data_IF_884288518197
#
_entry.id   IF_884288518197
#
_cell.length_a   1.000
_cell.length_b   1.000
_cell.length_c   1.000
_cell.angle_alpha   90.00
_cell.angle_beta   90.00
_cell.angle_gamma   90.00
#
_symmetry.space_group_name_H-M   'P 1'
#
loop_
_entity.id
_entity.type
_entity.pdbx_description
1 polymer ?
#
# COMPACT_ATOMS: atom_id res chain seq x y z
N UNK A 1 -21.92 33.96 -21.62
CA UNK A 1 -20.96 34.71 -22.83
C UNK A 1 -20.41 33.00 -23.08
N UNK A 2 -19.63 32.15 -22.45
CA UNK A 2 -19.47 31.06 -23.27
C UNK A 2 -20.02 29.47 -23.89
N UNK A 3 -21.48 29.91 -22.52
CA UNK A 3 -22.38 28.96 -23.24
C UNK A 3 -23.27 29.21 -24.56
N UNK A 4 -22.89 30.40 -24.74
CA UNK A 4 -23.87 31.39 -26.14
C UNK A 4 -22.64 30.80 -27.19
N UNK A 5 -21.80 31.10 -26.66
CA UNK A 5 -20.86 30.65 -28.22
C UNK A 5 -20.47 29.05 -28.33
N UNK A 6 -20.93 28.24 -27.46
CA UNK A 6 -20.88 27.13 -27.84
C UNK A 6 -22.09 26.80 -28.94
N UNK A 7 -23.15 27.24 -27.86
CA UNK A 7 -24.29 27.09 -28.64
C UNK A 7 -24.21 27.34 -30.08
N UNK A 8 -23.29 28.52 -30.78
CA UNK A 8 -22.85 28.79 -31.80
C UNK A 8 -22.42 27.98 -32.62
N UNK A 9 -21.15 27.64 -31.71
CA UNK A 9 -20.59 26.71 -32.55
C UNK A 9 -21.09 25.23 -33.26
N UNK A 10 -21.89 24.77 -32.08
CA UNK A 10 -22.91 23.45 -32.95
C UNK A 10 -23.97 23.66 -33.46
N UNK A 11 -24.07 24.99 -33.89
CA UNK A 11 -25.15 25.00 -34.53
C UNK A 11 -26.75 25.06 -34.08
N UNK A 12 -26.74 25.25 -32.64
CA UNK A 12 -27.91 25.69 -31.76
C UNK A 12 -28.68 27.35 -32.16
N UNK A 13 -29.27 27.81 -32.36
CA UNK A 13 -29.63 29.34 -32.56
C UNK A 13 -29.97 29.73 -31.08
N UNK A 14 -30.04 31.03 -31.05
CA UNK A 14 -30.03 31.62 -29.86
C UNK A 14 -30.97 31.52 -28.72
N UNK A 15 -32.59 31.75 -29.63
CA UNK A 15 -33.96 30.87 -28.94
C UNK A 15 -33.96 29.45 -28.48
N UNK A 16 -33.18 28.41 -28.93
CA UNK A 16 -33.01 26.66 -28.87
C UNK A 16 -32.20 26.72 -27.51
N UNK A 17 -31.14 27.76 -27.19
CA UNK A 17 -30.27 27.80 -26.29
C UNK A 17 -31.13 28.48 -24.66
N UNK A 18 -31.51 29.44 -24.95
CA UNK A 18 -32.32 29.75 -23.73
C UNK A 18 -33.46 28.94 -23.49
N UNK A 19 -34.35 27.93 -24.44
CA UNK A 19 -35.48 27.07 -24.13
C UNK A 19 -34.48 25.99 -23.28
N UNK A 20 -33.35 25.82 -23.71
CA UNK A 20 -32.77 24.14 -23.10
C UNK A 20 -32.62 25.01 -21.46
N UNK A 21 -32.48 26.38 -21.23
CA UNK A 21 -31.71 27.22 -19.90
C UNK A 21 -33.04 26.70 -19.06
N UNK A 22 -34.29 27.40 -19.81
CA UNK A 22 -35.82 27.61 -19.12
C UNK A 22 -35.93 26.16 -18.63
N UNK A 23 -35.62 25.17 -19.50
CA UNK A 23 -36.15 23.81 -19.51
C UNK A 23 -35.40 23.12 -18.16
N UNK A 24 -34.12 23.17 -18.42
CA UNK A 24 -33.37 22.89 -17.15
C UNK A 24 -33.93 23.36 -15.89
N UNK A 25 -34.07 25.13 -15.70
CA UNK A 25 -34.66 25.74 -14.76
C UNK A 25 -35.92 25.62 -14.68
N UNK A 26 -36.64 25.12 -15.07
CA UNK A 26 -37.87 24.06 -14.59
C UNK A 26 -37.99 23.28 -14.17
N UNK A 27 -37.00 22.19 -14.66
CA UNK A 27 -36.75 20.60 -14.04
C UNK A 27 -36.53 21.01 -12.12
N UNK A 28 -35.53 22.07 -11.82
CA UNK A 28 -34.61 22.02 -10.81
C UNK A 28 -35.53 22.94 -10.03
N UNK A 29 -36.97 23.86 -10.39
CA UNK A 29 -37.60 24.20 -9.44
C UNK A 29 -38.79 23.09 -9.18
N UNK A 30 -39.01 22.59 -9.90
CA UNK A 30 -39.56 21.24 -9.54
C UNK A 30 -39.42 19.97 -9.00
N UNK A 31 -38.02 19.88 -8.85
CA UNK A 31 -37.27 19.21 -8.42
C UNK A 31 -37.61 19.78 -6.55
N UNK A 32 -37.11 20.98 -6.55
CA UNK A 32 -37.59 21.98 -5.41
C UNK A 32 -38.53 21.40 -4.36
N UNK A 33 -39.66 21.84 -5.68
CA UNK A 33 -41.10 21.61 -4.98
C UNK A 33 -41.17 20.63 -4.52
N UNK A 34 -40.92 19.69 -5.06
CA UNK A 34 -41.12 17.81 -4.79
C UNK A 34 -40.78 17.60 -3.33
N UNK A 35 -39.29 18.18 -3.34
CA UNK A 35 -38.47 18.12 -2.50
C UNK A 35 -38.90 17.91 -1.20
N UNK A 36 -39.70 19.35 -1.15
CA UNK A 36 -40.01 20.52 0.05
C UNK A 36 -41.41 19.51 0.71
N UNK A 37 -42.30 19.17 -0.45
CA UNK A 37 -43.29 18.12 -0.06
C UNK A 37 -43.25 17.17 0.45
N UNK A 38 -42.27 16.00 0.05
CA UNK A 38 -42.06 14.85 0.44
C UNK A 38 -41.38 14.63 1.86
N UNK A 39 -40.77 15.75 2.72
CA UNK A 39 -40.53 15.81 3.95
C UNK A 39 -39.52 14.40 3.99
N UNK A 40 -39.12 13.88 3.73
CA UNK A 40 -38.16 12.67 2.87
C UNK A 40 -36.79 13.10 3.87
N UNK A 41 -36.72 12.61 4.73
CA UNK A 41 -35.35 12.19 5.21
C UNK A 41 -34.54 11.61 4.24
N UNK A 42 -33.57 11.75 3.71
CA UNK A 42 -32.68 11.02 2.20
C UNK A 42 -32.20 10.10 2.96
N UNK A 43 -32.42 8.75 2.40
CA UNK A 43 -32.12 7.40 2.46
C UNK A 43 -30.48 7.55 2.38
N UNK A 44 -29.85 7.22 3.18
CA UNK A 44 -28.39 6.87 3.00
C UNK A 44 -28.66 6.13 1.20
N UNK A 45 -27.54 6.81 0.62
CA UNK A 45 -27.43 6.24 -0.70
C UNK A 45 -26.96 4.82 -0.94
N UNK A 46 -28.23 4.31 -2.04
CA UNK A 46 -27.78 2.91 -2.32
C UNK A 46 -27.13 2.98 -3.06
N UNK A 47 -26.02 1.65 -2.82
CA UNK A 47 -24.90 1.34 -3.83
C UNK A 47 -25.78 0.49 -5.00
N UNK A 48 -24.82 0.91 -6.12
CA UNK A 48 -25.09 0.39 -7.78
C UNK A 48 -25.33 -1.28 -7.34
N UNK A 49 -25.93 -2.14 -8.39
CA UNK A 49 -25.59 -3.73 -7.69
C UNK A 49 -24.59 -4.36 -7.91
N UNK A 50 -23.47 -4.16 -8.61
CA UNK A 50 -22.40 -4.33 -8.79
C UNK A 50 -21.47 -4.35 -7.10
N UNK A 51 -22.02 -3.62 -6.50
CA UNK A 51 -21.61 -3.43 -4.99
C UNK A 51 -22.23 -4.49 -4.17
N UNK A 52 -23.56 -5.49 -4.27
CA UNK A 52 -24.22 -6.60 -4.02
C UNK A 52 -23.21 -7.40 -2.85
N UNK A 53 -22.22 -7.96 -3.72
CA UNK A 53 -21.12 -9.03 -3.38
C UNK A 53 -19.88 -7.96 -2.22
N UNK A 54 -20.09 -6.99 -1.80
CA UNK A 54 -19.26 -6.32 -1.06
C UNK A 54 -19.62 -5.61 0.51
N UNK A 55 -18.90 -5.78 1.26
CA UNK A 55 -19.28 -4.82 2.33
C UNK A 55 -18.46 -4.08 3.00
N UNK A 56 -19.19 -2.81 3.33
CA UNK A 56 -18.59 -1.81 4.14
C UNK A 56 -18.22 -1.93 6.09
N UNK A 57 -18.20 -0.98 6.56
CA UNK A 57 -18.20 -1.04 8.04
C UNK A 57 -17.38 -1.20 9.03
N UNK A 58 -17.23 -1.86 9.89
CA UNK A 58 -16.60 -2.46 10.71
C UNK A 58 -15.85 -3.68 10.34
N UNK A 59 -14.58 -4.01 10.63
CA UNK A 59 -13.84 -5.26 10.50
C UNK A 59 -14.27 -6.60 11.16
N UNK A 60 -14.68 -7.27 10.64
CA UNK A 60 -14.99 -8.42 10.59
C UNK A 60 -13.87 -9.57 10.15
N UNK A 61 -13.35 -10.41 11.11
CA UNK A 61 -12.49 -10.84 11.22
C UNK A 61 -13.10 -12.25 10.07
N UNK A 62 -14.44 -12.68 10.15
CA UNK A 62 -14.54 -13.92 9.30
C UNK A 62 -14.57 -13.60 7.98
N UNK A 63 -14.23 -12.44 7.48
CA UNK A 63 -14.25 -11.60 5.89
C UNK A 63 -12.64 -12.09 5.41
N UNK A 64 -11.82 -12.62 6.43
CA UNK A 64 -10.63 -12.90 5.79
C UNK A 64 -10.79 -14.17 5.13
N UNK A 65 -9.15 -14.14 4.17
CA UNK A 65 -9.73 -15.17 3.24
C UNK A 65 -8.14 -15.72 2.80
N UNK A 66 -8.11 -16.72 2.02
CA UNK A 66 -6.88 -17.42 1.60
C UNK A 66 -5.91 -16.82 0.99
N UNK A 67 -4.80 -16.85 1.51
CA UNK A 67 -4.25 -15.64 0.10
C UNK A 67 -3.08 -16.57 -0.79
N UNK A 68 -2.52 -18.03 -0.26
CA UNK A 68 -1.53 -18.32 -0.76
C UNK A 68 -1.94 -18.75 -1.69
N UNK A 69 -1.09 -19.01 -3.03
CA UNK A 69 -1.19 -19.69 -3.90
C UNK A 69 -0.50 -21.02 -4.23
N UNK A 70 -1.06 -22.21 -4.74
CA UNK A 70 -0.20 -22.98 -5.08
C UNK A 70 1.12 -23.11 -6.04
N UNK A 71 2.04 -23.39 -5.39
CA UNK A 71 3.59 -23.76 -5.97
C UNK A 71 3.51 -24.26 -7.17
N UNK A 72 3.28 -24.93 -7.78
CA UNK A 72 3.07 -25.14 -9.51
C UNK A 72 2.35 -24.21 -9.87
N UNK A 73 1.31 -23.34 -9.45
CA UNK A 73 0.72 -22.23 -10.02
C UNK A 73 1.46 -20.96 -10.50
N UNK A 74 2.32 -20.56 -9.45
CA UNK A 74 3.60 -19.95 -9.22
C UNK A 74 4.50 -19.86 -10.09
N UNK A 75 4.74 -21.14 -10.33
CA UNK A 75 6.03 -21.25 -11.06
C UNK A 75 5.68 -21.11 -12.64
N UNK A 76 4.17 -21.12 -13.04
CA UNK A 76 3.64 -21.25 -14.55
C UNK A 76 3.73 -20.00 -14.62
N UNK A 77 2.92 -18.93 -13.71
CA UNK A 77 2.67 -17.54 -13.97
C UNK A 77 4.32 -16.99 -14.07
N UNK A 78 5.38 -17.43 -13.38
CA UNK A 78 6.69 -17.02 -13.13
C UNK A 78 7.56 -17.34 -14.61
N UNK A 79 6.92 -18.11 -15.30
CA UNK A 79 7.65 -18.75 -16.74
C UNK A 79 7.13 -17.70 -18.12
N UNK A 80 5.67 -17.75 -17.53
CA UNK A 80 5.40 -16.43 -18.50
C UNK A 80 5.71 -15.64 -18.44
N UNK A 81 5.80 -14.85 -16.82
CA UNK A 81 6.42 -13.31 -16.35
C UNK A 81 7.74 -13.12 -17.19
N UNK A 82 8.52 -14.42 -17.12
CA UNK A 82 9.76 -14.44 -17.45
C UNK A 82 10.43 -14.57 -19.33
N UNK A 83 9.07 -14.94 -20.10
CA UNK A 83 9.10 -15.29 -21.82
C UNK A 83 9.49 -14.21 -22.16
N UNK A 84 10.28 -14.06 -22.86
CA UNK A 84 10.99 -12.87 -24.03
C UNK A 84 10.17 -13.81 -25.14
N UNK A 85 9.14 -12.57 -26.39
CA UNK A 85 8.78 -12.87 -27.57
C UNK A 85 9.84 -13.54 -28.14
N UNK A 86 9.84 -14.10 -29.47
CA UNK A 86 10.94 -14.52 -30.61
C UNK A 86 11.02 -12.88 -31.59
N UNK A 87 12.29 -12.42 -31.44
CA UNK A 87 12.35 -11.01 -32.28
C UNK A 87 12.35 -10.14 -31.58
N UNK A 88 12.23 -10.23 -29.86
CA UNK A 88 11.75 -8.77 -29.27
C UNK A 88 13.42 -8.25 -28.50
N UNK A 89 13.72 -6.88 -28.84
CA UNK A 89 14.91 -6.72 -28.52
C UNK A 89 15.37 -5.97 -26.79
N UNK A 90 15.25 -6.89 -26.10
CA UNK A 90 15.20 -6.61 -24.50
C UNK A 90 16.24 -5.54 -24.25
N UNK A 91 16.33 -4.55 -23.69
CA UNK A 91 17.58 -3.91 -22.99
C UNK A 91 18.25 -4.51 -22.02
N UNK A 92 19.39 -5.13 -22.20
CA UNK A 92 20.34 -5.59 -21.24
C UNK A 92 20.04 -5.62 -20.04
N UNK A 93 20.27 -4.63 -19.81
CA UNK A 93 20.01 -4.22 -18.11
C UNK A 93 18.44 -4.77 -17.22
N UNK A 94 17.24 -5.00 -18.33
CA UNK A 94 16.17 -5.84 -18.00
C UNK A 94 16.63 -7.40 -18.40
N UNK A 95 16.86 -7.48 -19.54
CA UNK A 95 17.34 -8.75 -19.24
C UNK A 95 17.90 -9.68 -18.10
N UNK A 96 18.79 -9.17 -17.62
CA UNK A 96 19.09 -9.53 -16.53
C UNK A 96 18.79 -9.43 -15.32
N UNK A 97 17.52 -8.56 -15.30
CA UNK A 97 16.50 -8.90 -14.16
C UNK A 97 15.54 -10.25 -14.19
N UNK A 98 14.80 -10.02 -15.83
CA UNK A 98 14.34 -11.20 -16.65
C UNK A 98 14.62 -12.61 -15.81
N UNK A 99 15.98 -13.09 -16.19
CA UNK A 99 16.72 -14.02 -15.74
C UNK A 99 17.12 -14.20 -14.01
N UNK A 100 16.92 -12.95 -13.26
CA UNK A 100 17.45 -13.24 -11.93
C UNK A 100 15.83 -13.64 -11.10
N UNK A 101 14.73 -13.15 -11.91
CA UNK A 101 13.40 -13.44 -11.87
C UNK A 101 13.03 -15.29 -11.96
N UNK A 102 13.39 -15.85 -12.97
CA UNK A 102 13.63 -16.89 -13.45
C UNK A 102 14.10 -17.84 -12.30
N UNK A 103 15.74 -17.46 -11.87
CA UNK A 103 16.28 -18.27 -10.37
C UNK A 103 15.65 -18.46 -9.51
N UNK A 104 14.58 -17.16 -9.24
CA UNK A 104 14.04 -17.08 -8.24
C UNK A 104 12.74 -18.03 -8.01
N UNK A 105 12.41 -18.10 -9.48
CA UNK A 105 11.02 -18.73 -9.96
C UNK A 105 11.65 -20.79 -9.29
N UNK A 106 12.89 -20.81 -10.26
CA UNK A 106 13.62 -21.98 -9.96
C UNK A 106 14.18 -22.44 -8.34
N UNK A 107 13.50 -21.27 -7.35
CA UNK A 107 14.05 -21.73 -5.45
C UNK A 107 15.76 -21.35 -5.71
N UNK A 108 16.43 -20.94 -6.93
CA UNK A 108 18.04 -21.04 -6.56
C UNK A 108 18.17 -19.14 -5.77
N UNK A 109 17.18 -18.77 -6.13
CA UNK A 109 17.65 -17.17 -5.06
C UNK A 109 15.90 -16.76 -4.56
N UNK A 110 15.80 -16.30 -3.52
CA UNK A 110 14.75 -15.83 -2.77
C UNK A 110 13.90 -14.72 -3.23
N UNK A 111 12.66 -14.90 -3.37
CA UNK A 111 11.84 -14.09 -3.97
C UNK A 111 11.93 -12.60 -3.81
N UNK A 112 12.34 -11.38 -4.33
CA UNK A 112 12.10 -10.22 -4.32
C UNK A 112 10.99 -9.82 -4.10
N UNK A 113 11.09 -8.36 -3.68
CA UNK A 113 9.82 -7.72 -3.99
C UNK A 113 9.11 -7.57 -5.43
N UNK A 114 9.72 -7.23 -6.45
CA UNK A 114 9.42 -6.75 -7.26
C UNK A 114 8.43 -8.12 -8.44
N UNK A 115 9.18 -9.73 -7.89
CA UNK A 115 8.72 -10.49 -8.39
C UNK A 115 7.44 -11.06 -7.76
N UNK A 116 7.40 -11.12 -6.35
CA UNK A 116 6.28 -11.41 -5.43
C UNK A 116 5.30 -10.49 -5.86
N UNK A 117 5.03 -8.99 -6.43
CA UNK A 117 4.27 -8.34 -6.76
C UNK A 117 4.09 -8.96 -8.17
N UNK A 118 4.77 -9.02 -8.96
CA UNK A 118 4.44 -9.77 -10.24
C UNK A 118 3.17 -10.91 -10.16
N UNK A 119 4.15 -12.18 -9.53
CA UNK A 119 3.02 -13.00 -8.80
C UNK A 119 1.60 -12.68 -8.17
N UNK A 120 1.60 -11.64 -7.16
CA UNK A 120 0.17 -11.71 -6.34
C UNK A 120 -0.28 -11.23 -7.76
N UNK A 121 -0.26 -10.28 -8.79
CA UNK A 121 -0.63 -9.77 -10.08
C UNK A 121 -1.52 -10.78 -10.86
N UNK A 122 -0.45 -11.43 -11.31
CA UNK A 122 -0.54 -12.73 -12.33
C UNK A 122 -1.72 -13.71 -11.44
N UNK A 123 -1.62 -14.10 -10.84
CA UNK A 123 -2.39 -15.00 -9.59
C UNK A 123 -3.82 -14.75 -10.22
N UNK A 124 -4.05 -13.40 -9.38
CA UNK A 124 -5.23 -12.69 -9.13
C UNK A 124 -6.14 -12.32 -10.92
N UNK A 125 -5.03 -12.09 -11.68
CA UNK A 125 -5.50 -12.01 -13.26
C UNK A 125 -6.13 -13.36 -13.49
N UNK A 126 -5.29 -14.59 -13.13
CA UNK A 126 -6.02 -15.84 -13.55
C UNK A 126 -7.31 -16.78 -12.93
N UNK A 127 -7.60 -15.35 -11.58
CA UNK A 127 -8.37 -15.77 -10.84
C UNK A 127 -9.72 -14.78 -11.59
N UNK A 128 -9.93 -14.32 -12.44
CA UNK A 128 -10.70 -13.24 -12.96
C UNK A 128 -10.56 -11.96 -12.00
N UNK A 129 -9.85 -11.59 -11.45
CA UNK A 129 -9.64 -10.38 -11.29
C UNK A 129 -8.84 -9.25 -11.46
N UNK A 130 -9.63 -8.44 -12.49
CA UNK A 130 -8.79 -7.48 -12.81
C UNK A 130 -7.81 -6.56 -11.91
N UNK A 131 -6.57 -5.92 -12.79
CA UNK A 131 -5.46 -5.51 -12.17
C UNK A 131 -4.99 -3.76 -12.61
N UNK A 132 -5.59 -2.89 -12.16
CA UNK A 132 -5.32 -1.61 -12.55
C UNK A 132 -4.25 -0.98 -11.82
N UNK A 133 -2.82 -0.35 -12.46
CA UNK A 133 -1.99 0.56 -11.67
C UNK A 133 -1.71 1.66 -12.58
N UNK A 134 -1.55 2.90 -11.47
CA UNK A 134 -1.44 4.01 -12.24
C UNK A 134 0.02 4.57 -11.42
N UNK A 135 0.56 5.37 -11.46
CA UNK A 135 1.36 6.43 -11.22
C UNK A 135 2.37 7.24 -11.97
N UNK A 136 3.35 8.24 -11.44
CA UNK A 136 4.58 7.93 -12.54
C UNK A 136 5.98 7.21 -12.40
N UNK A 137 6.15 6.53 -13.09
CA UNK A 137 7.14 5.90 -13.76
C UNK A 137 6.92 4.25 -13.24
N UNK A 138 5.40 4.13 -12.92
CA UNK A 138 4.49 3.32 -12.35
C UNK A 138 4.80 1.69 -13.38
N UNK A 139 5.25 1.91 -14.86
CA UNK A 139 5.10 1.00 -15.64
C UNK A 139 6.42 -0.04 -15.54
N UNK A 140 7.44 0.83 -15.05
CA UNK A 140 8.92 0.90 -14.52
C UNK A 140 9.70 0.15 -13.57
N UNK A 141 8.53 0.82 -12.35
CA UNK A 141 8.61 1.50 -11.20
C UNK A 141 9.59 2.47 -11.01
N UNK A 142 9.83 3.42 -10.05
CA UNK A 142 10.90 4.54 -9.54
C UNK A 142 11.86 4.10 -9.42
N UNK A 143 11.93 3.05 -8.31
CA UNK A 143 13.26 2.35 -8.39
C UNK A 143 13.77 1.09 -9.06
N UNK A 144 13.44 0.94 -10.49
CA UNK A 144 13.27 -0.45 -11.31
C UNK A 144 13.04 -1.14 -10.79
N UNK A 145 12.11 -1.83 -10.00
CA UNK A 145 11.81 -2.92 -9.23
C UNK A 145 10.87 -3.91 -9.88
N UNK A 146 9.94 -3.05 -10.75
CA UNK A 146 8.60 -4.00 -11.54
C UNK A 146 8.95 -4.17 -12.57
N UNK A 147 9.16 -3.19 -14.01
CA UNK A 147 9.59 -3.67 -15.33
C UNK A 147 8.46 -4.51 -15.85
N UNK A 148 6.97 -3.91 -15.61
CA UNK A 148 5.93 -4.76 -15.71
C UNK A 148 5.14 -4.69 -17.55
N UNK A 149 6.15 -3.33 -18.08
CA UNK A 149 5.97 -3.40 -19.61
C UNK A 149 7.49 -3.45 -19.73
N UNK A 150 7.73 -3.78 -20.48
CA UNK A 150 8.69 -3.76 -21.77
C UNK A 150 9.13 -3.00 -23.25
N UNK A 151 9.86 -2.52 -23.21
CA UNK A 151 10.09 -1.33 -24.37
C UNK A 151 10.98 -2.14 -25.17
N UNK A 152 10.78 -2.76 -26.83
CA UNK A 152 11.71 -3.27 -27.68
C UNK A 152 12.52 -2.10 -28.58
N UNK A 153 13.45 -1.75 -27.77
CA UNK A 153 14.74 -0.63 -28.18
C UNK A 153 15.07 -0.48 -29.27
N UNK A 154 14.78 -1.38 -30.41
CA UNK A 154 14.66 -0.80 -32.00
C UNK A 154 13.67 -0.22 -32.33
N UNK A 155 12.69 -1.07 -32.04
CA UNK A 155 11.43 -0.68 -32.48
C UNK A 155 10.05 0.18 -31.73
N UNK A 156 10.55 0.32 -30.46
CA UNK A 156 9.40 1.15 -29.85
C UNK A 156 8.56 -0.19 -29.39
N UNK A 157 7.86 -1.03 -29.68
CA UNK A 157 6.86 -1.69 -29.32
C UNK A 157 7.14 -2.30 -27.51
N UNK A 158 5.60 -1.96 -27.24
CA UNK A 158 5.36 -2.72 -25.70
C UNK A 158 4.94 -4.15 -25.79
N UNK A 159 5.77 -4.12 -24.67
CA UNK A 159 5.16 -5.85 -24.35
C UNK A 159 4.77 -5.98 -22.90
N UNK A 160 3.92 -6.38 -22.46
CA UNK A 160 2.89 -6.37 -21.09
C UNK A 160 3.47 -7.89 -20.53
N UNK A 161 3.86 -8.71 -19.99
CA UNK A 161 4.09 -10.12 -19.71
C UNK A 161 2.38 -10.59 -18.63
N UNK A 162 2.36 -9.59 -18.22
CA UNK A 162 1.09 -9.45 -17.42
C UNK A 162 -0.35 -10.08 -18.22
N UNK A 163 -0.30 -9.23 -19.53
CA UNK A 163 -1.54 -9.24 -20.28
C UNK A 163 -1.47 -10.99 -21.01
N UNK A 164 -0.03 -11.48 -20.76
CA UNK A 164 -0.06 -12.91 -21.62
C UNK A 164 0.07 -14.16 -20.66
N UNK A 165 -0.71 -14.08 -20.03
CA UNK A 165 -0.35 -15.45 -19.18
C UNK A 165 -1.53 -16.33 -19.04
N UNK A 166 -2.37 -16.27 -19.83
CA UNK A 166 -3.50 -17.49 -20.38
C UNK A 166 -4.38 -16.30 -21.30
N UNK A 167 -5.02 -17.65 -21.88
CA UNK A 167 -6.37 -16.82 -22.82
C UNK A 167 -7.50 -16.89 -21.71
N UNK A 168 -7.99 -15.87 -21.95
CA UNK A 168 -9.49 -15.54 -21.09
C UNK A 168 -9.03 -15.14 -19.99
N UNK A 169 -8.00 -14.72 -19.36
CA UNK A 169 -7.44 -13.44 -18.53
C UNK A 169 -7.81 -12.87 -17.86
N UNK A 170 -8.24 -12.55 -16.42
CA UNK A 170 -8.66 -10.54 -15.86
C UNK A 170 -7.47 -9.71 -17.04
N UNK A 171 -8.04 -8.60 -17.30
CA UNK A 171 -7.26 -7.45 -17.85
C UNK A 171 -6.51 -7.27 -16.96
N UNK A 172 -5.18 -6.50 -17.14
CA UNK A 172 -3.91 -6.08 -16.50
C UNK A 172 -3.88 -5.01 -17.44
N UNK A 173 -3.76 -3.76 -16.45
CA UNK A 173 -3.50 -2.36 -16.85
C UNK A 173 -2.48 -1.44 -16.27
N UNK A 174 -1.36 -1.18 -17.01
CA UNK A 174 -0.28 -0.34 -16.48
C UNK A 174 -0.31 0.90 -17.04
N UNK A 175 -0.46 2.08 -16.52
CA UNK A 175 0.19 3.42 -16.60
C UNK A 175 0.99 4.29 -16.27
N UNK A 176 2.26 5.10 -16.86
CA UNK A 176 2.87 5.94 -16.37
C UNK A 176 1.65 7.09 -16.42
N UNK A 177 1.75 7.89 -15.39
CA UNK A 177 0.79 8.75 -15.31
C UNK A 177 1.40 10.38 -15.46
N UNK A 178 0.79 11.32 -16.22
CA UNK A 178 1.26 12.70 -15.82
C UNK A 178 1.45 13.40 -14.41
N UNK A 179 2.57 14.19 -14.33
CA UNK A 179 2.59 14.73 -13.10
C UNK A 179 1.38 15.62 -12.21
N UNK A 180 0.61 15.13 -11.62
CA UNK A 180 -0.34 15.30 -11.23
C UNK A 180 -1.49 14.63 -10.02
N UNK A 181 -0.66 14.49 -8.67
CA UNK A 181 -0.88 13.52 -7.93
C UNK A 181 -2.38 13.23 -7.77
N UNK A 182 -3.00 14.93 -7.29
CA UNK A 182 -4.08 15.26 -7.02
C UNK A 182 -5.18 14.74 -8.31
N UNK A 183 -4.77 14.85 -9.61
CA UNK A 183 -6.34 14.29 -10.47
C UNK A 183 -5.96 13.54 -10.83
N UNK A 184 -4.47 12.31 -10.91
CA UNK A 184 -4.48 10.83 -10.54
C UNK A 184 -5.57 10.46 -9.76
N UNK A 185 -4.59 10.20 -8.35
CA UNK A 185 -5.28 9.69 -7.13
C UNK A 185 -6.82 9.79 -7.50
N UNK A 186 -8.01 11.25 -7.76
CA UNK A 186 -9.04 11.35 -7.86
C UNK A 186 -9.78 10.80 -8.95
N UNK A 187 -9.01 10.48 -9.84
CA UNK A 187 -9.40 9.38 -11.30
C UNK A 187 -9.37 7.91 -10.80
N UNK A 188 -8.36 7.70 -10.04
CA UNK A 188 -8.18 6.20 -9.59
C UNK A 188 -9.07 5.96 -8.92
N UNK A 189 -9.34 6.62 -7.56
CA UNK A 189 -10.42 6.44 -6.49
C UNK A 189 -11.87 6.39 -7.46
N UNK A 190 -12.19 7.21 -7.99
CA UNK A 190 -13.53 7.21 -9.04
C UNK A 190 -13.40 5.96 -9.27
N UNK A 191 -12.34 5.15 -10.47
CA UNK A 191 -12.61 4.09 -11.15
C UNK A 191 -12.42 2.80 -10.10
N UNK A 192 -12.05 2.73 -9.48
CA UNK A 192 -12.01 1.72 -8.01
C UNK A 192 -13.56 1.94 -7.45
N UNK A 193 -13.96 3.15 -7.28
CA UNK A 193 -15.49 2.64 -6.96
C UNK A 193 -16.53 1.68 -7.99
N UNK A 194 -16.57 2.55 -9.39
CA UNK A 194 -16.94 1.84 -10.50
C UNK A 194 -16.68 0.04 -11.10
N UNK A 195 -15.55 -0.41 -10.15
CA UNK A 195 -15.05 -1.50 -10.48
C UNK A 195 -14.79 -1.86 -9.46
N UNK A 196 -15.86 -2.30 -8.62
CA UNK A 196 -15.08 -2.90 -6.83
C UNK A 196 -14.23 -4.44 -7.15
N UNK A 197 -14.61 -5.35 -8.39
CA UNK A 197 -14.05 -6.43 -8.40
C UNK A 197 -12.25 -6.24 -9.28
N UNK A 198 -11.95 -5.09 -9.10
CA UNK A 198 -10.16 -5.36 -9.62
C UNK A 198 -9.95 -4.45 -8.45
N UNK A 199 -8.62 -4.89 -8.41
CA UNK A 199 -7.34 -4.69 -7.82
C UNK A 199 -7.08 -3.19 -8.53
N UNK A 200 -7.34 -1.91 -8.05
CA UNK A 200 -6.71 -0.32 -8.39
C UNK A 200 -6.04 -0.03 -7.51
N UNK A 201 -4.60 0.15 -8.22
CA UNK A 201 -3.36 0.66 -6.95
C UNK A 201 -3.24 2.03 -7.98
N UNK A 202 -2.85 3.31 -6.62
CA UNK A 202 -1.86 4.58 -7.55
C UNK A 202 -0.66 4.42 -6.66
N UNK A 203 0.56 4.33 -7.47
CA UNK A 203 1.83 4.66 -7.04
C UNK A 203 2.57 5.66 -6.69
N UNK A 204 2.29 6.35 -5.73
CA UNK A 204 3.28 7.85 -5.17
C UNK A 204 4.91 7.35 -5.79
N UNK A 205 5.71 8.52 -6.68
CA UNK A 205 6.71 8.25 -7.24
C UNK A 205 8.08 8.36 -6.16
N UNK A 206 7.14 9.03 -4.86
CA UNK A 206 7.98 9.04 -3.37
C UNK A 206 6.73 9.34 -2.57
N UNK A 207 6.41 8.33 -1.48
CA UNK A 207 5.54 8.78 -1.10
C UNK A 207 5.17 10.18 -0.02
N UNK A 208 6.24 11.19 -0.11
CA UNK A 208 6.10 12.73 0.06
C UNK A 208 4.91 13.22 -0.86
N UNK A 209 5.16 12.76 -2.15
CA UNK A 209 4.46 13.61 -2.77
C UNK A 209 2.73 13.17 -2.65
N UNK A 210 2.13 12.17 -2.04
CA UNK A 210 0.64 12.23 -1.45
C UNK A 210 0.36 13.01 -0.59
N UNK A 211 1.14 14.19 -0.28
CA UNK A 211 0.41 15.69 -0.01
C UNK A 211 -0.19 16.66 -1.23
N UNK A 212 0.52 16.50 -2.72
CA UNK A 212 -0.28 17.04 -3.23
C UNK A 212 -1.50 16.13 -3.65
N UNK A 213 -2.32 15.76 -3.46
CA UNK A 213 -3.37 14.86 -3.35
C UNK A 213 -4.58 15.22 -1.67
N UNK A 214 -3.70 15.93 -1.01
CA UNK A 214 -4.50 15.90 0.14
C UNK A 214 -5.64 16.16 0.37
N UNK A 215 -6.18 17.08 -0.33
CA UNK A 215 -7.93 16.85 -0.42
C UNK A 215 -8.66 15.86 -0.61
N UNK A 216 -8.03 15.18 -1.98
CA UNK A 216 -8.61 13.37 -2.15
C UNK A 216 -8.87 12.49 -1.28
N UNK A 217 -7.36 12.56 -0.17
CA UNK A 217 -7.69 11.68 0.87
C UNK A 217 -8.56 12.21 2.14
N UNK A 218 -8.18 13.49 2.37
CA UNK A 218 -8.89 13.92 3.72
C UNK A 218 -10.22 13.77 3.01
N UNK A 219 -11.51 14.56 1.71
CA UNK A 219 -12.52 14.50 2.03
C UNK A 219 -13.11 13.34 0.85
N UNK A 220 -12.83 12.45 0.51
CA UNK A 220 -12.84 10.93 -0.18
C UNK A 220 -12.52 9.93 0.49
N UNK A 221 -11.23 9.77 0.06
CA UNK A 221 -10.96 8.40 0.66
C UNK A 221 -10.85 7.97 1.81
N UNK A 222 -10.72 9.07 2.56
CA UNK A 222 -10.95 8.63 4.12
C UNK A 222 -12.15 8.95 4.81
N UNK A 223 -13.01 9.25 4.36
CA UNK A 223 -14.63 9.96 4.79
C UNK A 223 -15.50 9.77 3.92
N UNK A 224 -15.59 9.45 2.59
CA UNK A 224 -16.56 8.57 1.79
C UNK A 224 -17.34 7.80 1.92
N UNK A 225 -17.39 7.10 2.70
CA UNK A 225 -18.25 6.12 3.43
C UNK A 225 -19.26 6.15 4.39
N UNK A 226 -18.36 7.05 5.38
CA UNK A 226 -19.49 7.80 6.60
C UNK A 226 -20.47 9.16 5.90
N UNK A 227 -19.98 9.64 4.93
CA UNK A 227 -20.65 10.67 4.72
C UNK A 227 -21.36 10.26 3.81
N UNK A 228 -21.29 9.76 2.63
CA UNK A 228 -22.05 9.41 1.54
C UNK A 228 -22.30 7.48 1.40
N UNK A 229 -21.79 7.12 2.37
CA UNK A 229 -21.86 5.16 1.82
C UNK A 229 -21.47 5.36 0.88
N UNK A 230 -20.13 5.75 0.37
CA UNK A 230 -19.24 5.26 -0.85
C UNK A 230 -18.10 4.55 -0.38
N UNK A 231 -18.27 2.99 -0.75
CA UNK A 231 -17.14 2.11 -0.75
C UNK A 231 -15.77 2.30 -1.78
N UNK A 232 -14.49 1.86 -1.42
CA UNK A 232 -13.41 1.99 -2.18
C UNK A 232 -12.39 0.80 -1.79
N UNK A 233 -12.09 -0.09 -2.77
CA UNK A 233 -10.87 -0.68 -2.72
C UNK A 233 -9.88 -0.07 -3.05
N UNK A 234 -9.68 1.16 -2.97
CA UNK A 234 -8.32 1.83 -3.85
C UNK A 234 -7.00 0.73 -2.75
N UNK A 235 -5.68 0.61 -3.35
CA UNK A 235 -4.46 0.70 -2.64
C UNK A 235 -3.61 2.19 -3.48
N UNK A 236 -3.16 2.54 -2.17
CA UNK A 236 -2.05 3.31 -2.75
C UNK A 236 -0.40 2.59 -1.93
N UNK A 237 0.29 2.68 -3.02
CA UNK A 237 1.29 2.65 -2.63
C UNK A 237 2.38 3.85 -2.53
N UNK A 238 2.83 3.82 -1.26
CA UNK A 238 3.87 5.33 -0.86
C UNK A 238 5.16 4.83 -0.24
N UNK A 239 6.01 5.18 -1.17
CA UNK A 239 7.40 4.78 -0.91
C UNK A 239 8.06 5.53 0.12
N UNK A 240 8.33 4.80 1.60
CA UNK A 240 8.75 5.74 2.70
C UNK A 240 9.76 4.65 3.56
N UNK A 241 10.77 5.12 4.01
CA UNK A 241 12.19 4.90 4.94
C UNK A 241 13.04 6.13 4.69
N UNK A 242 13.77 6.09 5.90
CA UNK A 242 14.65 6.44 5.61
C UNK A 242 16.01 6.74 5.47
N UNK A 243 16.70 6.96 4.13
CA UNK A 243 17.70 6.47 3.48
C UNK A 243 18.97 7.32 3.17
N UNK A 244 19.01 8.45 3.99
CA UNK A 244 19.75 9.50 3.38
C UNK A 244 19.35 10.16 2.27
N UNK A 245 18.14 10.67 1.75
CA UNK A 245 17.67 11.00 0.77
C UNK A 245 16.92 12.33 0.74
N UNK A 246 16.96 12.86 2.02
CA UNK A 246 16.76 14.25 1.96
C UNK A 246 15.34 14.49 2.86
N UNK A 247 14.75 15.69 2.55
CA UNK A 247 13.41 15.58 3.25
C UNK A 247 11.92 15.24 2.79
N UNK A 248 12.05 15.92 1.00
CA UNK A 248 11.08 15.26 0.37
C UNK A 248 11.14 14.03 -0.39
N UNK A 249 11.88 12.99 0.02
CA UNK A 249 12.13 11.44 -0.67
C UNK A 249 12.44 10.65 0.66
N UNK A 250 11.62 11.14 2.07
CA UNK A 250 11.87 9.68 3.06
C UNK A 250 10.64 9.76 3.76
N UNK A 251 9.63 10.24 3.66
CA UNK A 251 8.17 10.49 4.54
C UNK A 251 7.33 10.63 3.68
N UNK A 252 6.27 9.17 3.25
CA UNK A 252 5.13 9.27 3.12
C UNK A 252 4.12 10.08 4.75
N UNK A 253 4.50 10.57 5.02
CA UNK A 253 3.80 11.19 6.31
C UNK A 253 2.83 10.26 6.91
N UNK A 254 3.27 9.02 7.37
CA UNK A 254 2.69 7.65 7.92
C UNK A 254 1.49 8.25 9.18
N UNK A 255 2.02 9.64 9.85
CA UNK A 255 1.26 9.74 10.98
C UNK A 255 0.09 10.65 10.82
N UNK A 256 0.17 11.09 9.17
CA UNK A 256 -1.34 11.95 8.53
C UNK A 256 -2.48 10.70 8.24
N UNK A 257 -2.37 9.98 7.95
CA UNK A 257 -2.49 8.87 7.49
C UNK A 257 -3.10 8.16 8.65
N UNK A 258 -2.56 7.85 9.94
CA UNK A 258 -2.85 7.13 11.47
C UNK A 258 -3.95 7.82 11.73
N UNK A 259 -3.20 9.52 12.12
CA UNK A 259 -4.87 10.49 12.35
C UNK A 259 -6.03 10.16 11.79
N UNK A 260 -6.21 9.96 10.37
CA UNK A 260 -7.41 9.64 9.60
C UNK A 260 -8.04 8.22 10.41
N UNK A 261 -7.18 7.80 10.92
CA UNK A 261 -8.09 6.26 11.16
C UNK A 261 -9.52 6.38 12.02
N UNK A 262 -10.54 6.30 11.86
CA UNK A 262 -11.35 6.14 12.75
C UNK A 262 -12.60 4.98 11.73
N UNK A 263 -13.27 4.13 13.03
CA UNK A 263 -14.22 3.11 12.76
C UNK A 263 -14.25 2.54 11.20
N UNK A 264 -12.63 1.94 10.96
CA UNK A 264 -12.12 0.53 10.20
C UNK A 264 -12.20 1.48 9.15
N UNK A 265 -12.48 2.96 8.94
CA UNK A 265 -12.42 3.84 7.37
C UNK A 265 -11.90 3.16 6.35
N UNK A 266 -10.21 3.17 6.70
CA UNK A 266 -8.90 2.94 5.87
C UNK A 266 -8.11 1.62 7.02
N UNK A 267 -7.09 0.83 5.89
CA UNK A 267 -6.30 0.29 6.74
C UNK A 267 -4.77 0.90 5.72
N UNK A 268 -3.82 0.94 7.01
CA UNK A 268 -2.22 1.54 7.09
C UNK A 268 -1.48 0.14 7.49
N UNK A 269 -0.55 -0.61 6.36
CA UNK A 269 0.04 -1.15 6.33
C UNK A 269 1.17 -0.89 5.97
N UNK A 270 2.88 -1.07 6.65
CA UNK A 270 3.88 -1.32 6.31
C UNK A 270 4.53 -2.96 5.99
N UNK A 271 4.37 -3.63 5.23
CA UNK A 271 5.01 -4.90 5.11
C UNK A 271 6.29 -4.90 4.86
N UNK A 272 7.10 -5.98 5.89
CA UNK A 272 8.72 -5.72 5.93
C UNK A 272 9.57 -6.64 5.16
N UNK A 273 8.65 -7.82 4.48
CA UNK A 273 9.30 -8.96 3.10
C UNK A 273 8.18 -8.84 2.37
N UNK A 274 8.89 -9.13 1.14
CA UNK A 274 7.92 -10.17 0.18
C UNK A 274 7.08 -10.94 -0.16
N UNK A 275 7.13 -11.54 1.07
CA UNK A 275 5.70 -12.67 1.27
C UNK A 275 4.38 -11.77 1.46
N UNK A 276 5.31 -10.97 2.52
CA UNK A 276 4.09 -10.28 3.66
C UNK A 276 3.71 -9.34 2.37
N UNK A 277 4.07 -8.60 1.75
CA UNK A 277 3.43 -7.85 0.50
C UNK A 277 2.35 -8.72 -0.76
N UNK A 278 2.89 -9.57 -1.33
CA UNK A 278 1.83 -10.78 -1.87
C UNK A 278 0.79 -11.08 -1.38
N UNK A 279 0.87 -11.45 0.28
CA UNK A 279 -0.02 -11.91 0.57
C UNK A 279 -1.04 -10.92 0.83
N UNK A 280 -0.78 -9.03 1.21
CA UNK A 280 -1.48 -8.01 1.72
C UNK A 280 -2.19 -7.76 0.13
N UNK A 281 -1.76 -8.13 -1.11
CA UNK A 281 -2.01 -7.27 -2.25
C UNK A 281 -3.67 -8.56 -2.48
N UNK A 282 -3.18 -9.09 -2.48
CA UNK A 282 -3.92 -10.71 -2.51
C UNK A 282 -5.13 -10.97 -1.47
N UNK A 283 -4.88 -10.48 -0.68
CA UNK A 283 -5.91 -10.21 0.86
C UNK A 283 -6.91 -9.04 0.21
N UNK A 284 -6.07 -8.01 -0.30
CA UNK A 284 -6.81 -6.81 -0.22
C UNK A 284 -7.90 -6.88 -1.87
N UNK A 285 -7.49 -7.55 -2.30
CA UNK A 285 -7.94 -8.03 -3.91
C UNK A 285 -9.50 -8.92 -3.60
N UNK A 286 -8.99 -9.87 -2.99
CA UNK A 286 -10.21 -11.55 -2.92
C UNK A 286 -10.74 -10.90 -1.09
N UNK A 287 -10.59 -9.95 -0.14
CA UNK A 287 -11.19 -9.65 0.58
C UNK A 287 -12.62 -9.15 -0.08
N UNK A 288 -13.99 -9.45 0.69
CA UNK A 288 -14.95 -8.74 0.03
C UNK A 288 -15.00 -7.43 0.97
N UNK A 289 -14.68 -7.22 2.39
CA UNK A 289 -14.76 -5.92 2.70
C UNK A 289 -13.57 -4.89 2.19
N UNK A 290 -14.40 -4.26 1.37
CA UNK A 290 -13.81 -2.98 0.69
C UNK A 290 -13.70 -1.97 1.36
N UNK A 291 -12.54 -1.37 1.79
CA UNK A 291 -11.63 -0.52 2.60
C UNK A 291 -10.45 0.04 1.65
N UNK A 292 -9.90 1.21 1.48
CA UNK A 292 -8.82 2.00 0.83
C UNK A 292 -7.78 1.13 1.98
N UNK A 293 -6.67 0.90 1.27
CA UNK A 293 -5.74 0.46 1.87
C UNK A 293 -4.64 1.27 1.42
N UNK A 294 -3.76 2.22 2.05
CA UNK A 294 -2.59 2.53 2.61
C UNK A 294 -1.14 1.41 2.86
N UNK A 295 -0.76 1.74 1.85
CA UNK A 295 0.78 0.58 1.80
C UNK A 295 2.10 1.35 2.15
N UNK A 296 2.94 1.48 2.98
CA UNK A 296 3.89 2.40 3.16
C UNK A 296 5.21 1.27 2.23
N UNK A 297 5.22 1.33 1.35
CA UNK A 297 6.30 0.64 0.47
C UNK A 297 7.71 0.93 0.21
N UNK A 298 8.73 0.00 0.64
CA UNK A 298 10.17 0.10 1.07
C UNK A 298 10.66 0.76 -0.27
N UNK A 299 12.40 1.13 -0.13
CA UNK A 299 12.84 2.01 -1.31
C UNK A 299 14.51 0.45 -1.29
N UNK A 300 15.48 0.55 -0.57
CA UNK A 300 16.49 -0.49 -0.65
C UNK A 300 15.86 -1.51 -0.42
N UNK A 301 15.18 -2.02 0.20
CA UNK A 301 14.51 -3.28 0.70
C UNK A 301 13.99 -3.56 -0.56
N UNK A 302 13.42 -3.42 -1.50
CA UNK A 302 12.91 -3.90 -2.94
C UNK A 302 13.74 -4.87 -3.43
N UNK A 303 15.10 -4.41 -3.16
CA UNK A 303 16.14 -5.66 -3.50
C UNK A 303 16.90 -6.44 -2.22
N UNK A 304 16.93 -6.05 -1.15
CA UNK A 304 17.79 -6.45 0.02
C UNK A 304 17.61 -8.23 0.32
N UNK A 305 18.47 -8.55 0.26
CA UNK A 305 18.24 -10.12 0.51
C UNK A 305 17.30 -10.08 1.87
N UNK A 306 17.67 -9.34 3.06
CA UNK A 306 16.79 -9.40 4.32
C UNK A 306 15.11 -9.27 4.08
N UNK A 307 14.74 -8.65 3.49
CA UNK A 307 13.16 -8.60 3.22
C UNK A 307 13.19 -9.62 1.57
N UNK A 308 13.76 -10.38 1.25
CA UNK A 308 13.30 -11.12 -0.01
C UNK A 308 12.73 -12.66 1.04
N UNK A 309 11.94 -13.07 0.32
CA UNK A 309 11.03 -14.38 1.01
C UNK A 309 11.83 -16.19 0.53
N UNK A 310 11.63 -16.70 1.25
CA UNK A 310 11.20 -18.50 0.38
C UNK A 310 10.30 -18.16 -0.71
N UNK A 311 10.47 -18.76 -1.97
CA UNK A 311 9.50 -18.99 -2.78
C UNK A 311 8.14 -19.94 -2.34
N UNK A 312 8.28 -20.58 -1.21
CA UNK A 312 7.37 -21.73 -0.34
C UNK A 312 6.26 -20.28 0.34
N UNK A 313 7.39 -19.21 1.51
CA UNK A 313 6.16 -18.66 1.69
C UNK A 313 5.11 -17.45 0.95
N UNK A 314 4.92 -17.79 0.05
CA UNK A 314 4.00 -17.09 -1.09
C UNK A 314 2.95 -18.15 -1.19
N UNK A 315 3.35 -19.76 -1.37
CA UNK A 315 2.56 -20.95 -1.23
C UNK A 315 1.88 -21.49 -0.16
N UNK A 316 1.86 -21.00 0.95
CA UNK A 316 2.04 -21.37 2.23
C UNK A 316 1.33 -20.00 3.31
N UNK A 317 0.58 -20.22 4.11
CA UNK A 317 0.32 -19.11 5.18
C UNK A 317 -0.36 -17.89 4.74
N UNK A 318 -0.11 -16.59 4.92
CA UNK A 318 -1.11 -15.32 4.51
C UNK A 318 -0.44 -14.60 5.19
N UNK A 319 -0.86 -13.32 4.77
CA UNK A 319 -0.50 -11.69 5.43
C UNK A 319 -0.83 -12.07 7.08
N UNK A 320 0.16 -11.92 7.67
CA UNK A 320 0.45 -11.37 9.50
C UNK A 320 0.46 -10.26 9.77
N UNK A 321 -0.37 -9.57 10.50
CA UNK A 321 -0.45 -8.33 10.89
C UNK A 321 0.98 -8.03 11.75
N UNK A 322 1.42 -8.67 12.55
CA UNK A 322 2.48 -8.66 13.25
C UNK A 322 3.47 -10.03 13.06
N UNK A 323 4.71 -9.95 13.06
CA UNK A 323 5.60 -10.89 12.92
C UNK A 323 6.47 -10.93 14.26
N UNK A 324 6.24 -12.08 15.14
CA UNK A 324 6.83 -11.83 16.36
C UNK A 324 8.48 -12.49 16.07
N UNK A 325 8.99 -12.54 17.22
CA UNK A 325 10.36 -13.34 17.23
C UNK A 325 10.89 -14.47 18.30
N UNK A 326 11.08 -15.26 17.44
CA UNK A 326 11.29 -16.38 18.39
C UNK A 326 12.28 -16.04 19.41
N UNK A 327 12.81 -15.01 19.24
CA UNK A 327 13.61 -15.51 20.82
C UNK A 327 13.00 -14.29 21.88
N UNK A 328 11.43 -14.27 21.95
CA UNK A 328 10.81 -13.20 22.42
C UNK A 328 10.51 -13.95 24.30
N UNK A 329 10.89 -15.37 24.27
CA UNK A 329 10.79 -16.19 25.01
C UNK A 329 12.06 -15.95 26.26
N UNK A 330 13.22 -16.05 25.58
CA UNK A 330 14.23 -15.66 26.13
C UNK A 330 14.89 -14.17 26.26
N UNK A 331 14.12 -13.21 25.88
CA UNK A 331 14.45 -11.72 26.08
C UNK A 331 14.52 -11.06 27.11
N UNK A 332 15.42 -10.12 27.38
CA UNK A 332 15.18 -8.98 28.45
C UNK A 332 14.74 -8.16 28.03
N UNK A 333 14.96 -7.56 26.80
CA UNK A 333 14.75 -6.05 26.34
C UNK A 333 13.47 -6.53 24.74
N UNK A 334 12.26 -5.96 24.59
CA UNK A 334 11.56 -6.30 23.61
C UNK A 334 11.39 -4.83 23.06
N UNK A 335 11.84 -4.76 21.56
CA UNK A 335 11.28 -4.13 20.69
C UNK A 335 10.10 -4.46 19.69
N UNK A 336 9.30 -3.26 19.38
CA UNK A 336 8.56 -3.44 18.76
C UNK A 336 8.55 -2.07 17.61
N UNK A 337 8.45 -2.29 16.21
CA UNK A 337 8.90 -1.69 15.27
C UNK A 337 8.03 -1.58 13.99
N UNK A 338 8.34 -1.58 12.97
CA UNK A 338 7.63 -1.21 11.51
C UNK A 338 8.80 -1.30 9.94
N UNK A 339 8.70 -2.06 9.06
CA UNK A 339 9.43 -1.12 8.00
C UNK A 339 10.72 -1.56 8.07
N UNK A 340 11.64 -0.88 7.23
CA UNK A 340 13.05 -0.51 7.59
C UNK A 340 13.71 -1.09 8.68
N UNK A 341 13.57 -0.15 9.79
CA UNK A 341 14.50 -0.61 11.35
C UNK A 341 14.21 -1.65 11.30
N UNK A 342 12.85 -2.87 11.07
CA UNK A 342 13.12 -3.47 11.82
C UNK A 342 14.39 -4.81 11.33
N UNK A 343 14.87 -4.16 10.27
CA UNK A 343 15.61 -4.96 8.93
C UNK A 343 17.64 -4.18 10.08
N UNK A 344 17.36 -3.55 9.97
CA UNK A 344 18.57 -2.69 10.32
C UNK A 344 18.77 -3.39 11.99
N UNK A 345 17.74 -3.19 13.06
CA UNK A 345 17.47 -3.62 14.27
C UNK A 345 18.21 -5.08 14.20
N UNK A 346 17.84 -6.48 13.25
CA UNK A 346 18.10 -7.02 13.32
C UNK A 346 19.83 -7.57 13.06
N UNK A 347 19.97 -6.81 11.75
CA UNK A 347 21.53 -7.04 11.32
C UNK A 347 22.16 -6.16 12.72
N UNK A 348 22.18 -5.18 13.44
CA UNK A 348 22.52 -4.71 14.58
C UNK A 348 22.85 -5.58 15.86
N UNK A 349 21.54 -6.25 16.17
CA UNK A 349 21.65 -7.31 17.06
C UNK A 349 22.58 -8.59 16.78
N UNK A 350 22.61 -9.12 15.46
CA UNK A 350 23.29 -10.17 15.03
C UNK A 350 25.01 -9.63 15.06
N UNK A 351 25.20 -8.64 14.37
CA UNK A 351 26.77 -7.75 14.74
C UNK A 351 27.17 -7.80 15.99
N UNK A 352 26.48 -7.61 16.99
CA UNK A 352 26.86 -6.72 18.53
C UNK A 352 26.65 -8.34 19.19
N UNK A 353 25.85 -9.62 18.71
CA UNK A 353 25.15 -10.95 19.11
C UNK A 353 24.54 -10.58 20.56
N UNK A 354 23.74 -9.93 20.47
CA UNK A 354 22.79 -9.51 21.61
C UNK A 354 21.46 -10.44 21.80
N UNK A 355 21.94 -11.69 22.02
CA UNK A 355 21.29 -13.20 21.81
C UNK A 355 19.52 -12.77 22.88
N UNK A 356 19.66 -11.77 23.72
CA UNK A 356 18.68 -11.66 24.75
C UNK A 356 17.52 -10.35 24.24
N UNK A 357 17.95 -10.56 23.14
CA UNK A 357 17.01 -9.25 22.37
C UNK A 357 16.15 -10.06 21.18
N UNK A 358 14.68 -9.49 22.11
CA UNK A 358 13.62 -9.41 20.70
C UNK A 358 12.92 -8.55 19.72
N UNK A 359 12.78 -8.91 18.70
CA UNK A 359 12.15 -7.54 17.35
C UNK A 359 11.47 -8.38 17.09
N UNK A 360 10.60 -7.71 17.01
CA UNK A 360 8.51 -7.77 16.65
C UNK A 360 8.41 -7.12 15.62
N UNK A 361 7.53 -7.37 14.92
CA UNK A 361 7.65 -6.32 13.86
C UNK A 361 5.60 -6.20 13.62
N UNK A 362 4.89 -4.74 13.61
CA UNK A 362 3.94 -4.39 13.13
C UNK A 362 3.66 -4.11 11.61
N UNK A 363 3.38 -5.28 10.96
CA UNK A 363 2.74 -4.73 9.68
C UNK A 363 1.84 -4.36 8.95
N UNK A 364 0.64 -4.24 10.29
CA UNK A 364 -0.80 -3.66 9.95
C UNK A 364 -0.16 -2.34 11.41
N UNK A 365 -1.03 -1.56 10.62
CA UNK A 365 -0.99 -0.30 12.19
C UNK A 365 -2.60 -0.16 12.44
N UNK A 366 -3.51 -0.58 11.34
CA UNK A 366 -5.31 -0.18 11.26
C UNK A 366 -5.49 -1.14 10.18
N UNK A 367 -6.46 -1.57 10.83
CA UNK A 367 -7.47 -1.32 12.16
C UNK A 367 -6.21 -2.64 12.97
N UNK A 368 -5.80 -1.65 14.14
CA UNK A 368 -5.01 -1.86 14.98
C UNK A 368 -5.07 -3.91 15.62
N UNK A 369 -3.55 -4.48 15.15
CA UNK A 369 -4.23 -5.92 15.66
C UNK A 369 -3.69 -6.37 16.74
N UNK A 370 -4.68 -6.11 17.71
CA UNK A 370 -4.19 -6.11 19.28
C UNK A 370 -4.23 -7.66 19.78
N UNK A 371 -4.82 -8.75 19.27
CA UNK A 371 -4.60 -9.60 19.69
C UNK A 371 -3.19 -10.38 18.87
N UNK A 372 -3.00 -10.20 17.44
CA UNK A 372 -2.08 -10.81 17.47
C UNK A 372 -0.78 -10.54 17.99
N UNK A 373 -0.75 -8.84 18.56
CA UNK A 373 0.49 -7.95 18.89
C UNK A 373 0.35 -8.93 20.39
N UNK A 374 -0.74 -9.21 20.75
CA UNK A 374 -0.60 -9.75 22.27
C UNK A 374 -0.24 -11.21 22.27
N UNK A 375 -0.37 -12.18 21.10
CA UNK A 375 0.41 -13.38 20.93
C UNK A 375 1.51 -13.33 20.66
N UNK A 376 2.62 -12.18 19.98
CA UNK A 376 3.72 -12.10 19.29
C UNK A 376 4.31 -11.49 20.46
N UNK A 377 3.63 -11.07 21.18
CA UNK A 377 4.50 -10.34 23.06
C UNK A 377 4.34 -12.10 24.13
N UNK A 378 3.33 -12.62 23.96
CA UNK A 378 2.69 -13.72 25.14
C UNK A 378 4.48 -14.35 26.09
N UNK A 379 4.94 -14.89 24.94
CA UNK A 379 6.47 -15.69 25.44
C UNK A 379 7.05 -14.58 26.47
N UNK A 380 7.38 -13.32 25.59
CA UNK A 380 8.10 -12.30 26.79
C UNK A 380 7.81 -11.87 28.62
N UNK A 381 5.75 -12.08 28.22
CA UNK A 381 5.19 -11.70 29.55
C UNK A 381 5.96 -11.86 31.05
N UNK A 382 5.85 -10.71 31.85
CA UNK A 382 6.64 -11.05 32.78
C UNK A 382 8.34 -10.59 32.81
N UNK A 383 8.27 -10.20 31.87
CA UNK A 383 10.42 -10.12 31.45
C UNK A 383 10.21 -8.44 30.66
N UNK A 384 11.18 -7.86 31.62
CA UNK A 384 12.19 -6.96 31.31
C UNK A 384 11.09 -5.54 30.51
N UNK A 385 11.58 -4.75 29.33
CA UNK A 385 11.47 -3.62 29.19
C UNK A 385 10.99 -3.54 27.37
N UNK A 386 9.62 -3.08 27.26
CA UNK A 386 8.79 -3.43 26.30
C UNK A 386 9.24 -1.74 25.20
N UNK A 387 9.89 -1.52 23.85
CA UNK A 387 10.28 -0.50 23.75
C UNK A 387 9.89 -0.12 21.96
N UNK A 388 8.78 0.79 22.02
CA UNK A 388 8.60 1.21 20.43
C UNK A 388 9.82 1.87 20.23
N UNK A 389 10.14 1.53 18.71
CA UNK A 389 11.62 2.15 17.89
C UNK A 389 10.79 2.10 16.27
N UNK A 390 11.32 3.60 16.11
CA UNK A 390 10.92 4.12 14.73
C UNK A 390 12.16 5.19 14.35
N UNK A 391 11.91 5.03 12.91
CA UNK A 391 13.15 5.94 12.15
C UNK A 391 13.00 7.20 12.01
N UNK A 392 11.55 7.47 11.91
CA UNK A 392 11.18 9.50 11.81
C UNK A 392 11.30 10.43 13.33
N UNK A 393 11.07 11.16 13.12
CA UNK A 393 11.50 12.07 14.15
C UNK A 393 9.99 11.82 15.62
N UNK A 394 10.17 12.11 16.84
CA UNK A 394 9.30 11.86 17.75
C UNK A 394 7.70 12.41 17.24
N UNK A 395 8.23 13.72 16.99
CA UNK A 395 6.50 14.58 16.72
C UNK A 395 6.01 13.52 15.00
N UNK A 396 6.50 12.72 14.28
CA UNK A 396 6.09 12.23 12.95
C UNK A 396 6.02 10.50 13.24
N UNK A 397 5.54 9.87 12.32
CA UNK A 397 5.25 8.34 12.10
C UNK A 397 4.48 7.81 12.99
N UNK A 398 4.46 6.83 13.50
CA UNK A 398 3.36 6.09 14.06
C UNK A 398 3.09 6.34 16.14
N UNK A 399 4.27 6.67 16.80
CA UNK A 399 4.59 6.72 18.27
C UNK A 399 3.37 6.94 18.94
N UNK A 400 2.73 8.33 18.40
CA UNK A 400 1.69 9.03 19.06
C UNK A 400 -0.08 7.90 18.85
N UNK A 401 0.45 7.22 17.81
CA UNK A 401 -0.92 6.25 17.29
C UNK A 401 -1.35 4.91 18.25
N UNK A 402 0.21 4.32 18.03
CA UNK A 402 0.52 3.11 18.59
C UNK A 402 1.21 2.93 20.29
N UNK A 403 1.39 4.25 21.07
CA UNK A 403 2.10 4.19 21.95
C UNK A 403 0.64 3.63 23.36
N UNK A 404 -0.05 4.54 22.85
CA UNK A 404 -1.68 4.11 23.59
C UNK A 404 -2.04 2.76 23.31
N UNK A 405 -2.22 2.02 22.35
CA UNK A 405 -2.60 0.41 21.95
C UNK A 405 -1.36 -0.33 22.25
N UNK A 406 -0.55 -0.07 22.49
CA UNK A 406 0.71 -1.26 22.72
C UNK A 406 0.66 -1.09 24.19
N UNK A 407 0.21 -0.01 25.19
CA UNK A 407 0.12 -0.25 26.67
C UNK A 407 -0.49 -0.66 26.99
N UNK A 408 -2.19 -0.86 26.27
CA UNK A 408 -3.26 -1.44 26.71
C UNK A 408 -2.86 -3.02 26.48
N UNK A 409 -2.13 -3.31 25.27
CA UNK A 409 -1.81 -4.95 25.20
C UNK A 409 -0.81 -5.37 26.24
N UNK A 410 0.06 -4.32 26.83
CA UNK A 410 1.58 -4.86 27.55
C UNK A 410 0.54 -4.99 29.08
N UNK A 411 -0.44 -4.26 29.26
CA UNK A 411 -0.84 -3.39 30.59
C UNK A 411 -0.21 -2.74 31.39
N UNK A 412 0.65 -3.31 32.62
CA UNK A 412 1.43 -2.47 33.62
C UNK A 412 2.91 -2.66 33.04
N UNK A 413 3.28 -3.51 32.48
CA UNK A 413 4.52 -3.36 31.87
C UNK A 413 5.23 -1.87 31.18
N UNK A 414 6.23 -1.91 31.67
CA UNK A 414 7.16 -0.53 30.81
C UNK A 414 7.33 -0.42 29.72
N UNK A 415 6.80 0.55 29.09
CA UNK A 415 7.13 0.78 27.43
C UNK A 415 7.58 1.94 27.50
N UNK A 416 8.52 2.06 26.97
CA UNK A 416 9.71 2.89 26.32
C UNK A 416 10.00 3.25 24.72
N UNK A 417 10.37 4.72 24.23
CA UNK A 417 10.71 5.16 22.86
C UNK A 417 11.80 5.19 21.87
N UNK A 418 11.94 4.68 21.31
CA UNK A 418 13.23 5.22 20.63
C UNK A 418 12.92 5.53 19.38
N UNK A 419 13.31 7.10 19.01
CA UNK A 419 13.12 7.79 17.81
C UNK A 419 13.97 8.93 17.58
N UNK A 420 14.35 9.51 16.51
CA UNK A 420 14.74 11.03 16.59
C UNK A 420 14.39 11.90 17.00
N UNK A 421 15.46 13.09 17.18
CA UNK A 421 14.57 14.44 17.88
C UNK A 421 13.42 14.59 17.29
N UNK A 422 12.56 15.55 17.49
CA UNK A 422 11.51 16.35 16.90
C UNK A 422 12.17 17.05 15.95
N UNK A 423 11.71 17.27 14.81
CA UNK A 423 12.02 17.98 13.46
C UNK A 423 10.76 18.77 13.04
N UNK A 424 10.73 20.15 12.75
CA UNK A 424 10.03 20.18 11.36
C UNK A 424 10.36 19.70 10.13
N UNK A 425 11.45 19.26 10.07
CA UNK A 425 11.86 18.77 8.60
C UNK A 425 11.48 16.96 8.93
N UNK A 426 10.87 16.23 7.81
CA UNK A 426 11.11 14.69 8.23
C UNK A 426 12.60 14.15 8.08
N UNK A 427 12.95 14.66 7.60
CA UNK A 427 14.73 13.95 7.40
C UNK A 427 16.06 15.09 6.67
N UNK A 428 17.09 15.19 7.32
CA UNK A 428 18.24 15.75 7.13
C UNK A 428 18.87 15.51 5.46
N UNK A 429 19.12 16.64 5.47
CA UNK A 429 19.53 16.58 3.83
C UNK A 429 21.29 16.23 3.74
N UNK A 430 21.58 15.78 4.84
CA UNK A 430 22.87 15.49 5.19
C UNK A 430 23.16 13.99 4.99
N UNK A 431 23.86 12.93 4.20
CA UNK A 431 23.95 11.55 4.16
C UNK A 431 24.67 11.26 5.55
N UNK A 432 25.91 11.69 5.63
CA UNK A 432 26.52 11.73 7.06
C UNK A 432 26.08 11.99 8.23
N UNK A 433 25.28 12.99 8.67
CA UNK A 433 23.91 13.37 9.80
C UNK A 433 23.18 11.98 9.83
N UNK A 434 22.75 11.62 8.28
CA UNK A 434 21.79 10.53 8.69
C UNK A 434 22.75 9.10 9.14
N UNK A 435 23.61 9.06 8.88
CA UNK A 435 24.71 7.26 9.58
C UNK A 435 24.23 7.81 10.78
N UNK A 436 25.16 9.12 11.61
CA UNK A 436 25.01 9.06 12.42
C UNK A 436 23.80 8.98 13.43
N UNK A 437 22.75 9.79 12.74
CA UNK A 437 21.24 9.52 13.42
C UNK A 437 21.09 8.22 13.29
N UNK A 438 21.24 6.92 12.11
CA UNK A 438 20.50 6.22 12.66
C UNK A 438 21.82 4.66 13.29
N UNK A 439 22.70 5.21 13.43
CA UNK A 439 23.55 4.47 14.40
C UNK A 439 23.52 4.81 15.89
N UNK A 440 23.38 6.27 16.04
CA UNK A 440 22.39 6.23 17.19
C UNK A 440 21.62 5.76 17.90
N UNK A 441 20.72 5.65 16.86
CA UNK A 441 18.84 5.29 17.43
C UNK A 441 18.95 3.75 17.42
N UNK A 442 19.94 2.95 16.77
CA UNK A 442 20.34 1.25 16.92
C UNK A 442 21.27 1.64 18.35
N UNK A 443 22.25 2.05 18.29
CA UNK A 443 22.55 1.62 19.88
C UNK A 443 21.74 1.91 20.95
N UNK A 444 20.64 3.02 21.17
CA UNK A 444 20.07 3.52 21.79
C UNK A 444 18.76 2.22 22.31
N UNK A 445 18.34 1.91 20.94
CA UNK A 445 17.36 1.08 21.21
C UNK A 445 17.95 -1.00 21.49
N UNK A 446 18.57 -0.98 21.10
CA UNK A 446 19.54 -1.98 21.61
C UNK A 446 20.41 -1.99 22.82
N UNK A 447 20.97 -1.15 23.76
CA UNK A 447 21.35 -0.70 24.94
C UNK A 447 20.32 -1.52 25.95
N UNK A 448 20.92 -2.69 26.39
CA UNK A 448 20.77 -3.42 27.38
C UNK A 448 20.62 -2.55 28.53
N UNK A 449 19.82 -2.01 29.92
CA UNK A 449 20.27 -1.18 31.00
C UNK A 449 20.38 -2.25 32.37
#
# INVERSE_FOLDING_TARGET
>A
MLWQAYGERIGAGAEAMKQIEADILAGYAAARDNSEKKKAVSALRTLPAYWNDYVGGAYDRRLEVPTAVPAARLREIAARLTFVPPGFNLNPKVRKGIEQRAEMAAGKRPVDWGLAEALAFGSLLLEGVPVRLSGQDSRRGTFNQRHSAWIDFETGEDHLPLQHLADGQARFQAYDSPLSEGSVLGFEYGYSRDTPEALVLWEAQFGDFANGAQVVLDQFISAAEDKWNLWSGIVLLLPHGYEGQGPEHSSARLERFLQLCAEDNIQVCQPANAAQYFHLLRRQALRKWRKPLIVMTPKSLLRADSAAAPFAALSDGGFQPVLGDPRAGQADRLLICSGKVAHDLRAWRDKKKLERLAIVTLEQFYPFPDRELRAALEPFEGRGEVVWVQEEPANMGAETFVRRRIQQVIGDARLSTVHRSASASPATGSTDSHKLEQETLLSLACAVT
#
